data_IF_517647792136
#
_entry.id   IF_517647792136
#
_cell.length_a   1.000
_cell.length_b   1.000
_cell.length_c   1.000
_cell.angle_alpha   90.00
_cell.angle_beta   90.00
_cell.angle_gamma   90.00
#
_symmetry.space_group_name_H-M   'P 1'
#
loop_
_entity.id
_entity.type
_entity.pdbx_description
1 polymer ?
#
# COMPACT_ATOMS: atom_id res chain seq x y z
N UNK A 1 11.23 5.81 24.08
CA UNK A 1 11.99 6.68 23.40
C UNK A 1 11.38 6.51 21.87
N UNK A 2 10.86 7.89 21.42
CA UNK A 2 10.26 7.61 20.03
C UNK A 2 11.45 7.41 18.89
N UNK A 3 11.73 6.56 18.17
CA UNK A 3 12.95 7.28 17.49
C UNK A 3 12.37 6.80 16.29
N UNK A 4 12.27 8.21 15.34
CA UNK A 4 11.16 8.63 14.01
C UNK A 4 12.13 7.70 13.02
N UNK A 5 12.94 7.21 13.45
CA UNK A 5 14.17 6.96 12.21
C UNK A 5 13.47 6.28 11.28
N UNK A 6 12.64 5.09 11.02
CA UNK A 6 12.13 4.85 10.48
C UNK A 6 11.12 5.64 9.26
N UNK A 7 11.00 7.09 9.69
CA UNK A 7 10.16 8.00 8.69
C UNK A 7 11.31 8.24 7.35
N UNK A 8 12.84 8.19 7.72
CA UNK A 8 13.82 8.35 7.12
C UNK A 8 13.97 7.04 6.38
N UNK A 9 14.01 5.96 6.84
CA UNK A 9 14.53 4.86 6.40
C UNK A 9 13.77 3.71 6.38
N UNK A 10 12.60 3.63 6.16
CA UNK A 10 11.76 2.54 6.77
C UNK A 10 10.49 2.44 5.47
N UNK A 11 10.49 3.54 4.46
CA UNK A 11 9.64 3.74 3.40
C UNK A 11 10.36 3.40 2.39
N UNK A 12 9.28 3.05 0.97
CA UNK A 12 9.29 2.56 -0.09
C UNK A 12 10.14 3.19 -0.99
N UNK A 13 9.43 4.34 -0.74
CA UNK A 13 9.93 5.47 -2.08
C UNK A 13 9.73 7.09 -0.78
N UNK A 14 10.65 7.89 -1.87
CA UNK A 14 10.73 9.25 -0.96
C UNK A 14 10.41 10.27 -2.32
N UNK A 15 9.92 10.93 -2.34
CA UNK A 15 9.59 12.35 -2.99
C UNK A 15 10.05 14.01 -2.45
N UNK A 16 10.58 14.56 -3.04
CA UNK A 16 11.32 15.77 -2.43
C UNK A 16 10.20 16.97 -2.72
N UNK A 17 9.17 16.43 -3.77
CA UNK A 17 7.98 17.04 -3.79
C UNK A 17 6.65 16.82 -2.79
N UNK A 18 6.42 15.83 -2.28
CA UNK A 18 5.29 15.80 -1.20
C UNK A 18 6.15 15.82 -0.01
N UNK A 19 7.38 15.75 0.52
CA UNK A 19 8.35 15.18 1.70
C UNK A 19 7.61 13.89 2.48
N UNK A 20 8.24 13.79 3.02
CA UNK A 20 8.11 12.14 4.37
C UNK A 20 7.35 13.18 5.61
N UNK A 21 6.25 12.00 5.65
CA UNK A 21 5.64 12.11 6.89
C UNK A 21 6.77 11.15 8.50
N UNK A 22 6.86 12.16 9.92
CA UNK A 22 7.58 11.64 10.82
C UNK A 22 6.52 11.52 11.73
N UNK A 23 6.35 10.43 12.59
CA UNK A 23 5.52 10.35 13.38
C UNK A 23 5.31 11.30 14.88
N UNK A 24 4.21 11.65 14.89
CA UNK A 24 3.87 12.66 16.21
C UNK A 24 3.37 11.70 17.68
N UNK A 25 2.96 10.90 17.20
CA UNK A 25 2.27 9.94 19.02
C UNK A 25 1.90 8.41 17.89
N UNK A 26 1.37 7.44 18.40
CA UNK A 26 1.26 5.93 18.49
C UNK A 26 -0.22 6.06 17.23
N UNK A 27 -1.47 6.79 17.20
CA UNK A 27 -2.49 6.36 16.34
C UNK A 27 -1.86 6.60 14.77
N UNK A 28 -3.05 5.56 13.72
CA UNK A 28 -2.53 5.56 12.64
C UNK A 28 -2.23 6.78 12.13
N UNK A 29 -3.48 7.97 12.75
CA UNK A 29 -3.07 9.44 11.64
C UNK A 29 -1.78 10.35 12.28
N UNK A 30 -1.59 9.79 13.55
CA UNK A 30 0.18 10.63 14.27
C UNK A 30 1.25 9.72 13.68
N UNK A 31 0.86 8.47 12.99
CA UNK A 31 2.05 7.76 12.84
C UNK A 31 2.50 8.49 11.08
N UNK A 32 1.22 8.19 10.48
CA UNK A 32 1.26 9.20 9.09
C UNK A 32 2.20 8.31 8.42
N UNK A 33 1.39 6.91 7.85
CA UNK A 33 2.35 5.79 6.94
C UNK A 33 2.78 6.42 5.81
N UNK A 34 3.16 7.14 5.25
CA UNK A 34 3.24 7.54 3.93
C UNK A 34 4.63 7.05 3.28
N UNK A 35 3.90 6.08 2.05
CA UNK A 35 4.83 5.69 1.25
C UNK A 35 5.19 4.08 2.13
N UNK A 36 4.85 3.38 3.09
CA UNK A 36 5.09 2.30 3.64
C UNK A 36 4.06 1.76 4.42
N UNK A 37 4.43 -0.01 4.38
CA UNK A 37 3.54 -0.69 5.25
C UNK A 37 3.60 -0.42 6.32
N UNK A 38 2.05 -0.41 7.12
CA UNK A 38 1.61 -0.53 8.85
C UNK A 38 1.02 -1.16 9.04
N UNK A 39 1.43 -2.38 10.17
CA UNK A 39 0.51 -3.36 10.70
C UNK A 39 0.44 -2.72 12.68
N UNK A 40 -1.09 -3.70 12.67
CA UNK A 40 -1.61 -3.22 14.24
C UNK A 40 -1.93 -4.93 14.21
N UNK A 41 -1.46 -5.69 14.89
CA UNK A 41 -1.67 -6.89 15.80
C UNK A 41 -2.35 -6.65 16.98
N UNK A 42 -4.16 -7.16 16.82
CA UNK A 42 -5.08 -7.07 17.70
C UNK A 42 -5.33 -5.32 17.63
N UNK A 43 -7.06 -5.39 18.24
CA UNK A 43 -7.32 -3.85 18.11
C UNK A 43 -7.00 -3.00 19.33
N UNK A 44 -6.27 -3.22 20.23
CA UNK A 44 -5.52 -2.39 21.37
C UNK A 44 -3.83 -2.72 21.07
N UNK A 45 -3.25 -2.95 19.96
CA UNK A 45 -2.45 -3.01 19.69
C UNK A 45 -1.10 -2.01 19.55
N UNK A 46 -0.27 -1.79 19.39
CA UNK A 46 -0.27 -0.62 18.99
C UNK A 46 0.69 -0.58 17.10
N UNK A 47 0.49 0.21 16.69
CA UNK A 47 0.83 0.30 15.05
C UNK A 47 2.44 0.18 14.56
N UNK A 48 2.51 -0.71 13.43
CA UNK A 48 4.44 -0.94 13.54
C UNK A 48 4.05 -0.41 12.19
N UNK A 49 5.38 0.10 11.98
CA UNK A 49 5.83 0.52 10.82
C UNK A 49 6.81 -0.61 10.22
N UNK A 50 7.14 -0.25 8.92
CA UNK A 50 8.10 -1.46 8.58
C UNK A 50 9.76 -0.75 8.97
N UNK A 51 10.67 -1.57 9.50
CA UNK A 51 11.99 -1.56 10.41
C UNK A 51 12.82 -2.43 10.58
N UNK A 52 13.84 -2.44 10.04
CA UNK A 52 15.26 -3.35 9.86
C UNK A 52 15.13 -4.14 9.28
N UNK A 53 14.79 -3.59 7.95
CA UNK A 53 14.79 -4.92 6.79
C UNK A 53 15.97 -5.40 6.70
N UNK A 54 16.50 -6.71 6.53
CA UNK A 54 16.82 -7.96 6.21
C UNK A 54 16.53 -8.73 5.21
N UNK A 55 17.28 -10.01 4.61
CA UNK A 55 17.47 -10.43 3.48
C UNK A 55 17.46 -9.72 2.07
N UNK A 56 17.95 -8.95 1.80
CA UNK A 56 17.32 -7.70 0.92
C UNK A 56 18.58 -8.34 -0.51
N UNK A 57 17.24 -8.59 -1.54
CA UNK A 57 17.71 -9.33 -2.75
C UNK A 57 17.60 -8.23 -3.91
N UNK A 58 17.94 -8.49 -4.98
CA UNK A 58 17.98 -7.44 -6.25
C UNK A 58 17.84 -8.63 -7.17
N UNK A 59 16.37 -8.61 -7.85
CA UNK A 59 15.96 -9.52 -9.23
C UNK A 59 15.56 -8.41 -10.31
N UNK A 60 15.29 -9.38 -11.42
CA UNK A 60 14.93 -9.11 -12.78
C UNK A 60 13.58 -9.80 -12.76
N UNK A 61 12.29 -9.27 -12.78
CA UNK A 61 10.93 -10.03 -12.88
C UNK A 61 10.25 -9.94 -14.44
N UNK A 62 9.99 -11.02 -15.09
CA UNK A 62 9.19 -11.22 -16.55
C UNK A 62 7.84 -10.05 -16.47
N UNK A 63 7.65 -9.11 -16.72
CA UNK A 63 6.60 -9.03 -17.36
C UNK A 63 6.17 -9.14 -18.66
N UNK A 64 4.81 -8.72 -19.07
CA UNK A 64 3.76 -9.11 -20.06
C UNK A 64 2.84 -7.87 -19.63
N UNK A 65 2.80 -6.66 -20.57
CA UNK A 65 2.63 -5.51 -21.32
C UNK A 65 1.64 -5.63 -21.95
N UNK A 66 0.52 -4.43 -22.30
CA UNK A 66 0.23 -4.39 -23.58
C UNK A 66 1.13 -3.91 -24.47
N UNK A 67 2.10 -3.35 -23.88
CA UNK A 67 3.94 -2.84 -24.87
C UNK A 67 4.62 -3.77 -25.65
N UNK A 68 4.17 -5.15 -25.02
CA UNK A 68 5.09 -6.24 -25.20
C UNK A 68 5.25 -6.92 -23.93
N UNK A 69 6.38 -8.32 -24.20
CA UNK A 69 6.99 -8.79 -23.19
C UNK A 69 8.53 -7.89 -22.59
N UNK A 70 8.60 -7.78 -21.61
CA UNK A 70 9.98 -7.05 -21.15
C UNK A 70 10.19 -7.38 -20.10
N UNK A 71 11.42 -6.80 -18.92
CA UNK A 71 11.61 -6.91 -17.71
C UNK A 71 11.63 -6.01 -16.84
N UNK A 72 11.65 -6.44 -15.34
CA UNK A 72 11.75 -5.45 -14.67
C UNK A 72 12.63 -5.50 -13.36
N UNK A 73 13.35 -4.41 -13.08
CA UNK A 73 14.16 -4.70 -11.81
C UNK A 73 13.35 -4.70 -10.75
N UNK A 74 13.75 -5.80 -9.85
CA UNK A 74 13.09 -5.32 -8.15
C UNK A 74 13.71 -5.42 -6.91
N UNK A 75 13.43 -4.84 -5.91
CA UNK A 75 14.21 -5.49 -5.01
C UNK A 75 13.22 -6.06 -3.48
N UNK A 76 13.61 -7.16 -3.58
CA UNK A 76 12.79 -7.80 -2.26
C UNK A 76 13.76 -7.75 -0.60
N UNK A 77 12.54 -7.08 0.21
CA UNK A 77 13.03 -7.31 1.38
C UNK A 77 12.64 -8.03 2.76
N UNK A 78 13.07 -8.77 3.90
CA UNK A 78 11.41 -9.21 4.91
C UNK A 78 11.96 -8.03 6.23
N UNK A 79 11.22 -8.17 6.79
CA UNK A 79 11.00 -7.23 7.87
C UNK A 79 10.24 -8.25 9.26
N UNK A 80 10.33 -7.79 10.45
CA UNK A 80 9.66 -8.50 11.72
C UNK A 80 8.39 -7.45 12.34
N UNK A 81 7.38 -7.34 11.97
CA UNK A 81 6.52 -6.26 13.08
C UNK A 81 6.98 -6.89 14.82
N UNK A 82 6.90 -7.55 14.99
CA UNK A 82 7.17 -7.82 16.51
C UNK A 82 7.91 -9.19 16.94
N UNK A 83 9.08 -8.35 17.31
CA UNK A 83 10.64 -9.05 17.09
C UNK A 83 11.04 -10.93 17.78
N UNK A 84 9.26 -11.16 18.69
CA UNK A 84 8.79 -12.19 19.30
C UNK A 84 8.09 -13.17 18.81
N UNK A 85 7.95 -12.92 17.75
CA UNK A 85 6.98 -13.55 17.03
C UNK A 85 7.92 -13.77 15.81
N UNK A 86 7.36 -15.12 15.44
CA UNK A 86 7.56 -15.45 14.20
C UNK A 86 7.32 -15.16 12.72
N UNK A 87 6.63 -13.95 12.98
CA UNK A 87 5.19 -13.53 12.41
C UNK A 87 7.11 -12.55 10.98
N UNK A 88 7.01 -12.95 10.28
CA UNK A 88 7.69 -12.40 8.67
C UNK A 88 6.65 -11.53 7.67
N UNK A 89 7.21 -10.37 7.26
CA UNK A 89 6.40 -9.74 6.24
C UNK A 89 8.07 -9.19 4.70
N UNK A 90 7.71 -9.98 3.88
CA UNK A 90 8.52 -10.22 3.20
C UNK A 90 8.13 -8.93 1.89
N UNK A 91 8.24 -8.07 1.69
CA UNK A 91 7.81 -7.03 0.21
C UNK A 91 8.70 -6.71 -0.88
N UNK A 92 8.34 -7.33 -1.90
CA UNK A 92 9.11 -6.87 -3.46
C UNK A 92 8.08 -5.92 -3.81
N UNK A 93 9.49 -4.60 -4.37
CA UNK A 93 8.89 -3.63 -4.75
C UNK A 93 9.79 -3.62 -6.16
N UNK A 94 8.85 -3.30 -7.24
CA UNK A 94 8.61 -3.51 -8.89
C UNK A 94 8.66 -1.88 -8.88
N UNK A 95 9.48 -1.05 -9.57
CA UNK A 95 9.43 0.22 -10.12
C UNK A 95 8.36 -0.31 -11.55
N UNK A 96 7.65 0.60 -12.06
CA UNK A 96 6.46 0.64 -13.05
C UNK A 96 6.81 1.56 -14.24
N UNK A 97 7.96 2.09 -13.97
CA UNK A 97 8.61 3.53 -14.68
C UNK A 97 8.64 3.76 -16.55
N UNK A 98 9.14 2.39 -16.38
CA UNK A 98 9.38 2.49 -18.16
C UNK A 98 8.11 2.05 -18.98
N UNK A 99 7.16 1.20 -18.19
CA UNK A 99 5.61 1.49 -19.04
C UNK A 99 4.67 2.06 -18.48
N UNK A 100 4.98 2.25 -16.73
CA UNK A 100 3.81 3.22 -16.26
C UNK A 100 4.76 4.24 -15.39
N UNK A 101 4.99 5.61 -15.76
CA UNK A 101 5.79 6.68 -15.21
C UNK A 101 5.19 7.13 -13.78
N UNK A 102 5.74 6.83 -12.88
CA UNK A 102 5.24 7.66 -11.51
C UNK A 102 4.74 6.15 -10.52
N UNK A 103 4.50 4.92 -11.11
CA UNK A 103 3.96 4.33 -10.53
C UNK A 103 5.05 2.93 -10.33
N UNK A 104 4.70 2.23 -9.29
CA UNK A 104 5.15 1.03 -8.53
C UNK A 104 4.32 0.17 -8.06
N UNK A 105 4.56 -1.36 -7.77
CA UNK A 105 3.94 -2.11 -8.06
C UNK A 105 5.00 -2.65 -6.18
N UNK A 106 4.19 -2.81 -4.74
CA UNK A 106 4.33 -3.08 -3.98
C UNK A 106 3.51 -5.03 -3.91
N UNK A 107 4.28 -5.85 -3.57
CA UNK A 107 3.67 -7.12 -3.08
C UNK A 107 4.27 -7.47 -1.64
N UNK A 108 3.62 -7.70 -0.82
CA UNK A 108 3.46 -7.94 0.50
C UNK A 108 3.58 -9.48 1.09
N UNK A 109 4.29 -10.27 1.04
CA UNK A 109 4.24 -11.84 1.92
C UNK A 109 4.34 -11.93 3.02
N UNK A 110 2.94 -12.31 3.75
CA UNK A 110 2.95 -12.41 5.29
C UNK A 110 2.89 -13.77 5.45
N UNK A 111 4.30 -14.10 6.69
CA UNK A 111 4.30 -15.44 6.56
C UNK A 111 3.89 -16.05 8.50
N UNK A 112 3.50 -16.75 8.85
CA UNK A 112 3.96 -17.09 10.41
C UNK A 112 2.29 -16.58 11.02
N UNK A 113 1.58 -16.56 10.39
CA UNK A 113 0.40 -16.23 11.22
C UNK A 113 -0.11 -17.35 12.14
N UNK A 114 0.21 -18.58 11.57
CA UNK A 114 1.15 -19.63 12.81
C UNK A 114 0.89 -19.29 14.34
N UNK A 115 1.75 -18.59 14.34
CA UNK A 115 2.85 -18.31 15.63
C UNK A 115 1.68 -17.33 16.10
N UNK A 116 0.77 -16.81 15.70
CA UNK A 116 -0.27 -15.65 16.47
C UNK A 116 -1.28 -16.45 16.88
N UNK A 117 -1.56 -17.10 16.10
CA UNK A 117 -2.78 -17.86 15.87
C UNK A 117 -3.29 -18.75 17.74
N UNK A 118 -1.90 -19.10 18.80
CA UNK A 118 -1.94 -19.80 19.71
C UNK A 118 -1.89 -18.56 20.86
N UNK A 119 -1.73 -17.27 20.89
CA UNK A 119 -2.13 -15.91 21.31
C UNK A 119 -3.54 -15.53 22.50
N UNK A 120 -3.53 -15.99 23.04
CA UNK A 120 -4.98 -15.96 23.94
C UNK A 120 -5.58 -14.13 23.75
N UNK A 121 -4.46 -13.10 23.74
CA UNK A 121 -5.27 -12.11 23.13
C UNK A 121 -5.00 -11.40 21.69
N UNK A 122 -4.81 -12.30 20.81
CA UNK A 122 -4.60 -12.06 19.75
C UNK A 122 -6.00 -12.61 18.88
N UNK A 123 -6.86 -11.52 18.60
CA UNK A 123 -8.39 -11.31 17.78
C UNK A 123 -8.27 -11.30 15.93
N UNK A 124 -7.47 -10.20 15.88
CA UNK A 124 -7.76 -9.62 14.53
C UNK A 124 -6.25 -9.05 14.13
N UNK A 125 -5.81 -8.99 13.15
CA UNK A 125 -4.66 -7.99 12.66
C UNK A 125 -5.24 -6.91 11.35
N UNK A 126 -4.78 -5.74 11.54
CA UNK A 126 -5.12 -5.18 10.19
C UNK A 126 -3.63 -4.51 9.97
N UNK A 127 -3.68 -4.47 8.49
CA UNK A 127 -2.83 -3.65 7.55
C UNK A 127 -3.46 -2.68 6.66
N UNK A 128 -2.38 -1.59 6.83
CA UNK A 128 -2.42 -0.44 5.68
C UNK A 128 -1.37 0.14 5.03
N UNK A 129 -1.06 -0.02 3.80
CA UNK A 129 -0.52 0.15 2.89
C UNK A 129 -0.72 1.52 2.37
N UNK A 130 0.50 2.64 2.27
CA UNK A 130 -0.60 3.78 1.98
C UNK A 130 0.68 4.24 0.94
N UNK A 131 0.09 5.41 -0.24
CA UNK A 131 0.32 6.16 -1.06
C UNK A 131 1.50 7.54 -0.07
N UNK A 132 1.99 8.36 -1.28
CA UNK A 132 2.19 9.66 -0.88
C UNK A 132 1.33 10.32 -0.30
N UNK A 133 1.94 11.12 1.14
CA UNK A 133 1.12 12.24 1.90
C UNK A 133 1.14 13.29 1.07
N UNK A 134 0.04 13.94 0.87
CA UNK A 134 -0.41 14.98 -0.44
C UNK A 134 -1.04 16.17 0.48
N UNK A 135 -0.82 17.48 0.15
CA UNK A 135 -1.47 18.76 0.36
C UNK A 135 -3.23 18.05 0.45
N UNK A 136 -3.60 18.72 1.71
CA UNK A 136 -5.03 18.76 1.77
C UNK A 136 -6.06 20.01 0.73
N UNK A 137 -4.89 21.10 0.32
CA UNK A 137 -5.87 22.21 -0.33
C UNK A 137 -5.39 22.25 -2.40
N UNK A 138 -6.99 23.19 -2.09
CA UNK A 138 -7.22 23.51 -3.95
C UNK A 138 -6.11 24.68 -3.74
N UNK A 139 -5.61 24.73 -5.49
CA UNK A 139 -4.80 26.10 -5.73
C UNK A 139 -4.76 27.17 -4.81
N UNK A 140 -6.22 27.81 -5.18
CA UNK A 140 -7.03 28.81 -4.07
C UNK A 140 -6.48 28.93 -2.66
N UNK A 141 -5.99 27.61 -2.06
CA UNK A 141 -6.34 27.72 -0.75
C UNK A 141 -7.30 26.25 0.24
N UNK A 142 -8.36 26.73 -0.41
CA UNK A 142 -9.51 25.55 0.20
C UNK A 142 -9.61 24.47 0.32
N UNK A 143 -10.06 23.58 1.54
CA UNK A 143 -10.33 22.44 2.02
C UNK A 143 -10.68 21.51 0.24
N UNK A 144 -9.79 20.63 -0.11
CA UNK A 144 -10.26 19.69 -1.26
C UNK A 144 -11.57 18.50 -0.32
N UNK A 145 -12.48 18.45 -1.13
CA UNK A 145 -13.89 17.52 -0.69
C UNK A 145 -13.49 16.07 -1.09
N UNK A 146 -14.25 15.63 -0.98
CA UNK A 146 -15.03 14.11 -1.56
C UNK A 146 -15.58 14.55 -2.99
N UNK A 147 -14.98 13.87 -4.17
CA UNK A 147 -15.85 13.96 -5.69
C UNK A 147 -16.81 12.69 -5.67
N UNK A 148 -17.83 12.75 -6.57
CA UNK A 148 -18.54 11.82 -7.04
C UNK A 148 -17.71 10.99 -7.91
N UNK A 149 -17.42 10.14 -8.04
CA UNK A 149 -17.05 9.46 -9.09
C UNK A 149 -17.48 9.40 -10.60
N UNK A 150 -18.43 9.67 -10.46
CA UNK A 150 -19.26 10.17 -11.85
C UNK A 150 -18.78 11.63 -12.55
N UNK A 151 -18.38 12.13 -11.67
CA UNK A 151 -18.14 13.23 -12.26
C UNK A 151 -16.74 13.38 -12.75
N UNK A 152 -15.84 12.57 -12.51
CA UNK A 152 -14.72 12.21 -12.90
C UNK A 152 -14.57 11.87 -14.63
N UNK A 153 -14.58 13.11 -15.32
CA UNK A 153 -14.68 12.84 -17.09
C UNK A 153 -13.54 11.77 -17.41
N UNK A 154 -14.22 10.99 -18.46
CA UNK A 154 -13.29 10.20 -19.05
C UNK A 154 -11.75 10.84 -19.80
N UNK A 155 -11.74 12.49 -20.01
CA UNK A 155 -11.09 13.18 -20.66
C UNK A 155 -10.04 13.29 -19.60
N UNK A 156 -9.87 12.84 -18.39
CA UNK A 156 -8.11 13.23 -17.53
C UNK A 156 -8.46 14.34 -16.84
N UNK A 157 -10.10 15.54 -16.76
CA UNK A 157 -10.16 16.48 -16.08
C UNK A 157 -10.59 16.36 -14.82
N UNK A 158 -10.26 15.93 -13.72
CA UNK A 158 -10.59 15.52 -12.51
C UNK A 158 -10.20 17.21 -11.59
N UNK A 159 -11.04 17.84 -10.90
CA UNK A 159 -11.13 18.41 -10.60
C UNK A 159 -10.45 18.36 -8.97
N UNK A 160 -9.83 18.95 -7.93
CA UNK A 160 -9.10 19.28 -7.03
C UNK A 160 -10.52 18.38 -5.65
N UNK A 161 -9.92 17.39 -5.25
CA UNK A 161 -10.64 16.40 -4.25
C UNK A 161 -10.17 15.13 -4.05
N UNK A 162 -10.97 14.40 -3.65
CA UNK A 162 -10.34 12.74 -3.41
C UNK A 162 -11.52 11.90 -3.56
N UNK A 163 -10.93 10.85 -4.18
CA UNK A 163 -11.65 10.07 -4.20
C UNK A 163 -11.66 8.52 -3.34
N UNK A 164 -12.38 8.01 -2.80
CA UNK A 164 -12.41 6.42 -1.75
C UNK A 164 -13.17 5.43 -2.41
N UNK A 165 -12.65 4.57 -2.78
CA UNK A 165 -13.53 3.14 -3.50
C UNK A 165 -13.01 1.98 -2.71
N UNK A 166 -13.59 1.03 -3.17
CA UNK A 166 -13.63 -0.44 -2.08
C UNK A 166 -12.13 -0.93 -2.30
N UNK A 167 -11.37 -0.49 -3.59
CA UNK A 167 -10.00 -1.17 -3.92
C UNK A 167 -9.00 -0.16 -4.53
N UNK A 168 -9.43 0.99 -3.84
CA UNK A 168 -8.95 2.16 -5.00
C UNK A 168 -8.68 3.42 -3.94
N UNK A 169 -8.26 4.56 -3.71
CA UNK A 169 -8.02 5.53 -3.76
C UNK A 169 -7.39 6.52 -3.88
N UNK A 170 -7.94 7.77 -4.56
CA UNK A 170 -6.95 8.99 -5.01
C UNK A 170 -7.47 10.84 -4.79
N UNK A 171 -6.30 11.01 -4.89
CA UNK A 171 -6.32 12.67 -4.53
C UNK A 171 -5.34 13.21 -5.45
N UNK A 172 -6.17 14.26 -5.69
CA UNK A 172 -5.44 15.36 -6.34
C UNK A 172 -5.64 16.95 -5.61
N UNK A 173 -4.89 17.64 -5.50
CA UNK A 173 -4.55 18.36 -4.57
C UNK A 173 -3.71 19.98 -5.74
N UNK A 174 -3.41 21.42 -4.88
CA UNK A 174 -2.68 21.99 -5.65
C UNK A 174 -0.37 21.35 -5.62
N UNK A 175 -0.47 20.37 -4.24
CA UNK A 175 0.81 19.63 -4.23
C UNK A 175 0.74 18.49 -5.15
N UNK A 176 0.10 18.01 -6.25
CA UNK A 176 0.09 17.01 -7.11
C UNK A 176 -1.20 15.86 -7.27
N UNK A 177 -0.53 14.83 -7.72
CA UNK A 177 -1.89 13.62 -7.14
C UNK A 177 -0.70 12.62 -6.85
N UNK A 178 -2.17 11.78 -6.12
CA UNK A 178 -1.35 10.44 -4.70
C UNK A 178 -2.29 9.15 -5.31
N UNK A 179 -2.51 7.95 -5.73
CA UNK A 179 -3.48 6.94 -5.56
C UNK A 179 -2.56 5.87 -5.52
N UNK A 180 -3.41 5.05 -4.74
CA UNK A 180 -3.02 3.55 -4.42
C UNK A 180 -4.60 2.86 -5.01
N UNK A 181 -4.41 1.39 -5.35
CA UNK A 181 -4.69 0.54 -6.21
C UNK A 181 -4.66 -1.05 -5.07
N UNK A 182 -5.64 -1.60 -5.04
CA UNK A 182 -5.20 -2.76 -4.03
C UNK A 182 -5.45 -3.70 -5.66
N UNK A 183 -4.44 -4.93 -5.74
CA UNK A 183 -3.91 -5.73 -7.15
C UNK A 183 -4.27 -6.84 -6.45
N UNK A 184 -4.11 -7.53 -5.07
CA UNK A 184 -4.38 -8.99 -4.54
C UNK A 184 -5.35 -9.50 -4.98
N UNK A 185 -6.19 -9.49 -6.04
CA UNK A 185 -7.56 -9.92 -6.73
C UNK A 185 -6.75 -10.60 -8.10
N UNK A 186 -6.06 -9.55 -8.60
CA UNK A 186 -5.49 -9.33 -9.78
C UNK A 186 -4.06 -10.21 -10.68
N UNK A 187 -3.59 -10.21 -8.78
CA UNK A 187 -2.02 -10.85 -9.10
C UNK A 187 -1.77 -12.44 -9.17
N UNK A 188 -1.23 -12.93 -10.40
CA UNK A 188 -1.04 -14.49 -10.49
C UNK A 188 0.54 -14.99 -9.79
N UNK A 189 0.68 -15.77 -9.19
CA UNK A 189 1.81 -16.16 -8.61
C UNK A 189 1.98 -17.15 -9.73
N UNK A 190 3.34 -17.76 -10.09
CA UNK A 190 3.49 -19.02 -11.08
C UNK A 190 4.06 -19.56 -10.31
N UNK A 191 3.06 -20.57 -9.87
CA UNK A 191 4.18 -22.23 -8.93
C UNK A 191 3.12 -22.44 -7.78
N UNK A 192 1.85 -22.05 -7.32
CA UNK A 192 1.13 -23.12 -6.78
C UNK A 192 1.22 -22.90 -5.24
N UNK A 193 0.48 -21.89 -4.66
CA UNK A 193 -0.28 -21.87 -3.36
C UNK A 193 -1.68 -21.56 -3.11
N UNK A 194 -2.33 -21.70 -4.30
CA UNK A 194 -3.96 -20.99 -4.07
C UNK A 194 -4.80 -22.24 -2.84
N UNK A 195 -4.03 -23.00 -2.42
CA UNK A 195 -5.20 -24.05 -1.36
C UNK A 195 -4.91 -23.34 0.04
N UNK A 196 -3.61 -22.94 0.41
CA UNK A 196 -3.50 -22.23 1.94
C UNK A 196 -3.42 -20.93 2.57
N UNK A 197 -3.79 -19.88 1.22
CA UNK A 197 -3.59 -18.30 1.68
C UNK A 197 -5.10 -17.72 2.31
N UNK A 198 -4.84 -17.24 3.33
CA UNK A 198 -5.87 -16.08 3.73
C UNK A 198 -6.28 -15.26 2.89
N UNK A 199 -7.98 -15.39 2.99
CA UNK A 199 -8.76 -14.07 1.68
C UNK A 199 -8.35 -13.20 2.93
N UNK A 200 -8.02 -11.71 3.20
CA UNK A 200 -7.78 -10.61 3.85
C UNK A 200 -9.40 -9.90 3.15
N UNK A 201 -9.80 -9.06 4.29
CA UNK A 201 -11.04 -8.24 4.22
C UNK A 201 -10.10 -7.12 3.65
N UNK A 202 -10.23 -6.18 2.77
CA UNK A 202 -9.89 -4.58 2.00
C UNK A 202 -10.86 -3.77 1.67
N UNK A 203 -10.20 -2.64 2.07
CA UNK A 203 -11.33 -1.14 1.39
C UNK A 203 -10.11 -0.42 1.73
N UNK A 204 -10.84 0.67 0.85
CA UNK A 204 -9.48 2.03 0.72
C UNK A 204 -10.33 2.33 2.00
N UNK A 205 -8.88 3.49 2.32
CA UNK A 205 -8.97 4.63 3.24
C UNK A 205 -8.17 5.38 2.99
N UNK A 206 -8.79 6.60 3.39
CA UNK A 206 -8.07 8.77 3.35
C UNK A 206 -7.39 8.13 4.56
N UNK A 207 -6.20 8.32 5.16
CA UNK A 207 -6.00 8.75 6.17
C UNK A 207 -5.44 10.50 6.22
N UNK A 208 -6.47 10.92 7.41
CA UNK A 208 -6.40 12.41 7.21
C UNK A 208 -5.08 12.65 8.83
N UNK A 209 -3.97 12.94 8.02
CA UNK A 209 -2.79 12.83 9.17
C UNK A 209 -2.79 13.99 9.80
N UNK A 210 -2.09 14.32 10.99
CA UNK A 210 -2.36 14.88 12.22
C UNK A 210 -1.18 16.08 11.67
N UNK A 211 -1.94 17.15 11.92
CA UNK A 211 -0.80 18.50 11.40
C UNK A 211 0.78 18.61 11.23
N UNK A 212 0.90 17.90 11.81
CA UNK A 212 2.65 18.06 12.43
C UNK A 212 3.64 17.03 12.06
N UNK A 213 3.25 16.29 10.91
CA UNK A 213 3.72 14.74 10.57
C UNK A 213 4.46 15.11 9.34
N UNK A 214 4.04 15.68 8.40
CA UNK A 214 4.77 15.96 7.29
C UNK A 214 5.72 16.95 7.09
N UNK A 215 7.07 16.91 6.20
CA UNK A 215 8.04 17.93 6.21
C UNK A 215 7.41 19.13 5.62
N UNK A 216 6.87 18.81 4.63
CA UNK A 216 6.32 20.17 3.36
C UNK A 216 4.85 20.67 3.44
N UNK A 217 4.12 20.05 4.43
CA UNK A 217 2.81 19.94 3.75
C UNK A 217 2.19 20.17 5.20
N UNK A 218 1.35 20.64 5.85
CA UNK A 218 0.15 20.51 6.56
C UNK A 218 -0.99 19.87 6.34
N UNK A 219 -1.68 18.91 7.54
CA UNK A 219 -2.62 18.39 7.35
C UNK A 219 -2.63 17.63 5.91
N UNK A 220 -1.80 16.55 5.49
CA UNK A 220 -1.93 15.83 4.46
C UNK A 220 -2.98 15.01 4.42
N UNK A 221 -3.54 14.13 3.14
CA UNK A 221 -3.77 13.36 3.13
C UNK A 221 -2.93 12.25 2.25
N UNK A 222 -3.54 10.68 3.13
CA UNK A 222 -2.44 10.22 2.67
C UNK A 222 -3.36 8.82 2.23
N UNK A 223 -3.61 8.51 0.72
CA UNK A 223 -4.23 7.42 0.09
C UNK A 223 -3.91 6.14 0.89
N UNK A 224 -4.66 5.47 1.17
CA UNK A 224 -4.31 4.18 1.50
C UNK A 224 -5.17 2.46 0.69
N UNK A 225 -4.89 1.48 1.24
CA UNK A 225 -5.09 0.42 1.39
C UNK A 225 -5.68 -0.48 2.68
N UNK A 226 -7.12 -0.56 3.32
CA UNK A 226 -6.41 -1.48 4.73
C UNK A 226 -7.36 -2.49 4.45
N UNK A 227 -6.15 -3.60 4.82
CA UNK A 227 -6.70 -4.80 4.92
C UNK A 227 -6.52 -5.27 6.53
N UNK A 228 -7.34 -6.03 6.34
CA UNK A 228 -7.97 -6.72 7.61
C UNK A 228 -8.24 -8.54 7.50
N UNK A 229 -7.71 -9.52 8.96
CA UNK A 229 -7.67 -10.74 9.02
C UNK A 229 -7.93 -10.90 10.21
N UNK A 230 -8.74 -11.85 10.25
CA UNK A 230 -9.10 -12.63 11.82
C UNK A 230 -7.89 -13.42 11.98
N UNK A 231 -7.40 -13.60 13.54
CA UNK A 231 -6.65 -15.12 14.15
C UNK A 231 -8.03 -15.80 14.46
N UNK A 232 -6.98 -16.84 14.60
CA UNK A 232 -8.02 -18.41 14.81
C UNK A 232 -8.17 -18.07 16.46
N UNK A 233 -9.71 -18.18 16.79
CA UNK A 233 -10.14 -18.57 17.80
C UNK A 233 -10.45 -17.18 18.93
N UNK A 234 -11.36 -17.04 19.06
CA UNK A 234 -12.07 -15.68 20.28
C UNK A 234 -12.63 -16.64 20.84
N UNK A 235 -12.63 -16.88 22.23
CA UNK A 235 -13.57 -17.95 23.22
C UNK A 235 -15.24 -18.07 22.97
N UNK A 236 -15.91 -18.65 22.49
CA UNK A 236 -17.07 -18.84 22.49
C UNK A 236 -17.64 -19.65 21.43
N UNK A 237 -17.63 -21.25 20.85
CA UNK A 237 -18.49 -22.31 20.94
C UNK A 237 -18.19 -23.08 20.66
N UNK A 238 -19.25 -24.47 20.99
CA UNK A 238 -18.92 -25.70 20.86
C UNK A 238 -19.01 -26.48 19.39
N UNK A 239 -18.13 -25.35 18.26
CA UNK A 239 -18.06 -26.04 16.89
C UNK A 239 -16.85 -26.30 16.69
N UNK A 240 -17.09 -27.52 16.12
CA UNK A 240 -14.88 -28.09 15.74
C UNK A 240 -14.79 -26.88 14.73
N UNK A 241 -13.12 -26.71 15.48
CA UNK A 241 -12.40 -25.14 14.79
C UNK A 241 -12.42 -26.00 13.51
N UNK A 242 -12.99 -25.57 12.22
CA UNK A 242 -11.94 -25.72 11.31
C UNK A 242 -10.82 -26.16 10.79
N UNK A 243 -10.39 -27.57 10.73
CA UNK A 243 -9.10 -27.72 10.67
C UNK A 243 -7.59 -26.56 9.51
N UNK A 244 -6.89 -25.99 10.04
CA UNK A 244 -5.70 -25.12 9.65
C UNK A 244 -6.30 -24.10 9.02
N UNK A 245 -6.44 -22.99 9.96
CA UNK A 245 -6.20 -21.43 9.50
C UNK A 245 -4.98 -20.94 8.82
N UNK A 246 -5.17 -20.31 7.92
CA UNK A 246 -3.93 -20.13 6.20
C UNK A 246 -2.16 -19.84 6.93
N UNK A 247 -1.34 -20.78 6.31
CA UNK A 247 -0.27 -19.80 7.19
C UNK A 247 0.82 -18.54 6.40
N UNK A 248 -0.40 -18.59 5.93
CA UNK A 248 0.40 -17.08 4.88
C UNK A 248 -0.78 -16.30 4.03
N UNK A 249 0.08 -15.22 3.88
CA UNK A 249 -1.12 -14.31 3.07
C UNK A 249 -0.76 -13.49 2.32
N UNK A 250 -0.50 -13.10 0.73
CA UNK A 250 -0.52 -12.07 -0.01
C UNK A 250 -1.46 -10.86 -0.06
N UNK A 251 -0.57 -9.68 -0.02
CA UNK A 251 -1.45 -8.17 -0.49
C UNK A 251 -0.21 -7.59 -1.69
N UNK A 252 -1.13 -7.20 -2.63
CA UNK A 252 -0.26 -6.52 -3.77
C UNK A 252 -1.19 -4.87 -3.95
N UNK A 253 0.01 -3.71 -4.24
CA UNK A 253 -1.05 -2.67 -4.21
C UNK A 253 -0.16 -1.76 -5.03
N UNK A 254 -0.71 -0.99 -5.87
CA UNK A 254 0.07 -0.66 -7.21
C UNK A 254 -0.09 0.92 -6.91
N UNK A 255 1.47 1.73 -6.33
CA UNK A 255 0.89 3.26 -6.00
C UNK A 255 1.66 4.04 -6.93
N UNK A 256 0.98 5.26 -6.76
CA UNK A 256 2.02 6.28 -7.25
C UNK A 256 1.68 7.57 -6.94
N UNK A 257 2.15 8.57 -7.34
CA UNK A 257 2.58 10.29 -7.06
C UNK A 257 3.18 10.99 -8.01
N UNK A 258 2.61 11.88 -8.61
CA UNK A 258 3.21 13.06 -9.16
C UNK A 258 2.46 14.59 -8.85
N UNK A 259 3.96 14.87 -9.11
CA UNK A 259 3.99 16.50 -8.46
C UNK A 259 3.29 17.54 -9.18
N UNK A 260 2.89 18.53 -9.17
CA UNK A 260 2.90 20.13 -10.01
C UNK A 260 4.34 20.36 -10.19
N UNK A 261 5.26 20.28 -9.23
CA UNK A 261 6.80 21.51 -9.11
C UNK A 261 7.30 21.09 -10.78
N UNK A 262 7.72 21.66 -11.07
CA UNK A 262 8.59 21.62 -12.52
C UNK A 262 7.69 21.34 -13.88
N UNK A 263 6.07 21.33 -14.05
CA UNK A 263 5.32 21.18 -15.26
C UNK A 263 4.41 22.24 -15.34
N UNK A 264 4.76 22.49 -16.38
CA UNK A 264 3.46 23.21 -17.18
C UNK A 264 2.46 22.44 -17.06
N UNK A 265 0.75 22.62 -16.47
CA UNK A 265 -0.10 22.16 -16.34
C UNK A 265 -1.06 21.24 -17.16
N UNK A 266 -0.40 21.24 -18.59
CA UNK A 266 -0.36 21.28 -19.84
C UNK A 266 -0.35 19.45 -19.36
N UNK A 267 0.39 19.34 -18.67
CA UNK A 267 1.27 17.66 -18.63
C UNK A 267 1.28 16.80 -17.25
N UNK A 268 -0.03 17.10 -16.55
CA UNK A 268 -0.79 16.16 -15.88
C UNK A 268 -1.26 15.03 -16.91
N UNK A 269 -0.87 13.78 -16.81
CA UNK A 269 -0.88 12.50 -17.82
C UNK A 269 -2.16 12.40 -17.62
N UNK A 270 -2.72 12.12 -18.97
CA UNK A 270 -4.25 11.93 -19.30
C UNK A 270 -4.18 10.00 -18.67
N UNK A 271 -2.99 9.53 -17.76
CA UNK A 271 -2.90 8.28 -17.40
C UNK A 271 -3.44 8.17 -16.13
N UNK A 272 -4.12 8.95 -15.49
CA UNK A 272 -4.95 8.40 -14.50
C UNK A 272 -6.07 7.56 -15.02
N UNK A 273 -6.39 7.29 -16.34
CA UNK A 273 -7.51 6.83 -16.36
C UNK A 273 -6.65 5.54 -17.11
N UNK A 274 -5.52 5.79 -17.80
CA UNK A 274 -4.41 4.67 -17.85
C UNK A 274 -4.80 3.50 -17.34
N UNK A 275 -4.32 3.96 -15.73
CA UNK A 275 -4.22 2.75 -15.17
C UNK A 275 -5.89 2.11 -14.44
N UNK A 276 -6.55 3.22 -13.92
CA UNK A 276 -8.06 3.16 -13.58
C UNK A 276 -8.48 2.23 -14.46
N UNK A 277 -8.63 2.76 -15.71
CA UNK A 277 -9.15 1.47 -16.87
C UNK A 277 -8.21 0.24 -17.62
N UNK A 278 -7.08 0.60 -17.66
CA UNK A 278 -5.89 -0.57 -18.37
C UNK A 278 -6.10 -1.76 -17.17
N UNK A 279 -6.43 -1.62 -15.46
CA UNK A 279 -6.07 -2.60 -14.63
C UNK A 279 -7.45 -2.69 -14.38
N UNK A 280 -8.67 -2.18 -13.87
CA UNK A 280 -10.04 -1.84 -13.85
C UNK A 280 -10.36 -2.78 -14.92
N UNK A 281 -10.33 -2.44 -16.11
CA UNK A 281 -10.99 -3.08 -17.66
C UNK A 281 -10.06 -4.81 -18.07
N UNK A 282 -8.52 -4.35 -17.73
CA UNK A 282 -8.01 -5.26 -18.11
C UNK A 282 -6.82 -6.47 -17.67
N UNK A 283 -6.84 -7.70 -17.93
CA UNK A 283 -5.99 -8.61 -17.26
C UNK A 283 -4.41 -8.41 -18.89
N UNK A 284 -3.90 -7.12 -18.49
CA UNK A 284 -2.99 -6.94 -19.11
C UNK A 284 -1.74 -6.67 -18.33
N UNK A 285 -1.13 -6.70 -17.25
CA UNK A 285 0.00 -6.87 -16.29
C UNK A 285 0.49 -8.50 -15.57
N UNK A 286 0.28 -9.17 -16.46
CA UNK A 286 0.82 -10.91 -15.96
C UNK A 286 2.23 -10.35 -15.49
N UNK A 287 2.40 -10.45 -13.92
CA UNK A 287 3.66 -10.26 -13.36
C UNK A 287 4.33 -11.73 -12.74
N UNK A 288 5.18 -12.22 -12.95
CA UNK A 288 5.73 -13.75 -12.18
C UNK A 288 6.57 -13.33 -11.31
N UNK A 289 6.32 -13.07 -10.16
CA UNK A 289 7.19 -12.46 -8.89
C UNK A 289 7.56 -14.36 -8.20
N UNK A 290 7.92 -15.15 -9.07
CA UNK A 290 7.83 -16.34 -8.18
C UNK A 290 10.02 -16.71 -8.45
N UNK A 291 10.84 -16.09 -9.49
CA UNK A 291 11.78 -15.72 -9.64
C UNK A 291 12.28 -15.14 -8.60
N UNK A 292 11.93 -14.31 -7.48
CA UNK A 292 12.04 -13.64 -6.53
C UNK A 292 12.11 -14.26 -5.04
N UNK A 293 11.53 -15.30 -5.53
CA UNK A 293 11.16 -16.11 -4.44
C UNK A 293 12.11 -17.45 -4.04
N UNK A 294 12.31 -18.13 -4.80
CA UNK A 294 12.85 -19.50 -4.73
C UNK A 294 14.03 -19.19 -5.23
N UNK A 295 15.58 -18.91 -4.64
CA UNK A 295 16.59 -19.35 -4.31
C UNK A 295 17.07 -19.55 -3.25
#
# INVERSE_FOLDING_TARGET
MFKAREAKYGKFAYSSAFGYSVPTGLELHQISPDSTLTVKLDDDGPWRVRSQPVDVRFNTIPIYSAKGPGHLPSITSTWRPVRSLDLTIQTTLVPLTYHYPGWHLRIHHIRGFGSVNGIPWFNNFDMVDSSFAVDRLTDPGYHIDAIDTAEIKHNGQFAEGYVTEQSSVLVKSRGGVSGIVDLTPSIRLKGGLRRDEAKLGCRGYLIQADPNTNLVAQKTLIPSIWHSGAGAVGHQSNVPVAPEAPLSAFVATAVFGVSNVNQSMEYVPNDWYYLQDDWGSMNMLEIDVTAAGET
#
